data_IF_520500169360
#
_entry.id   IF_520500169360
#
_cell.length_a   1.000
_cell.length_b   1.000
_cell.length_c   1.000
_cell.angle_alpha   90.00
_cell.angle_beta   90.00
_cell.angle_gamma   90.00
#
_symmetry.space_group_name_H-M   'P 1'
#
loop_
_entity.id
_entity.type
_entity.pdbx_description
1 polymer ?
#
# COMPACT_ATOMS: atom_id res chain seq x y z
N UNK A 1 -11.25 54.36 -43.16
CA UNK A 1 -11.66 55.37 -42.68
C UNK A 1 -12.48 55.51 -42.89
N UNK A 2 -13.72 55.39 -41.76
CA UNK A 2 -14.64 55.82 -41.36
C UNK A 2 -15.80 55.24 -40.19
N UNK A 3 -15.72 56.87 -39.40
CA UNK A 3 -15.91 56.74 -37.67
C UNK A 3 -17.93 56.35 -37.56
N UNK A 4 -17.83 55.72 -36.38
CA UNK A 4 -18.61 56.01 -35.20
C UNK A 4 -20.15 56.31 -35.64
N UNK A 5 -21.41 55.25 -34.84
CA UNK A 5 -22.54 55.97 -34.44
C UNK A 5 -22.79 54.88 -32.97
N UNK A 6 -22.50 55.86 -31.87
CA UNK A 6 -22.93 55.04 -30.17
C UNK A 6 -24.83 55.61 -30.51
N UNK A 7 -25.18 55.05 -29.10
CA UNK A 7 -26.58 55.51 -29.04
C UNK A 7 -26.59 54.44 -27.65
N UNK A 8 -26.76 54.39 -26.54
CA UNK A 8 -27.40 55.12 -25.61
C UNK A 8 -28.37 53.59 -24.48
N UNK A 9 -28.25 53.65 -23.50
CA UNK A 9 -29.07 53.19 -22.06
C UNK A 9 -30.00 54.23 -21.99
N UNK A 10 -31.37 53.79 -21.26
CA UNK A 10 -31.05 53.47 -20.29
C UNK A 10 -31.88 52.85 -19.66
N UNK A 11 -32.39 52.01 -18.24
CA UNK A 11 -33.37 52.14 -17.39
C UNK A 11 -33.34 51.08 -15.83
N UNK A 12 -32.54 51.42 -14.70
CA UNK A 12 -33.13 50.84 -13.31
C UNK A 12 -34.53 50.45 -13.39
N UNK A 13 -34.12 49.44 -12.46
CA UNK A 13 -35.64 48.92 -11.57
C UNK A 13 -34.72 47.33 -10.64
N UNK A 14 -33.97 47.95 -9.22
CA UNK A 14 -34.32 48.41 -8.08
C UNK A 14 -35.30 47.21 -7.65
N UNK A 15 -34.73 46.56 -6.37
CA UNK A 15 -35.06 46.14 -5.08
C UNK A 15 -34.68 44.24 -5.75
N UNK A 16 -34.54 43.41 -4.59
CA UNK A 16 -34.33 43.50 -2.79
C UNK A 16 -34.32 41.84 -2.69
N UNK A 17 -33.19 42.04 -1.08
CA UNK A 17 -34.15 40.76 -0.23
C UNK A 17 -33.56 39.22 -0.66
N UNK A 18 -32.42 38.44 0.01
CA UNK A 18 -32.35 38.07 0.97
C UNK A 18 -31.21 37.56 1.26
N UNK A 19 -30.47 38.59 2.39
CA UNK A 19 -29.13 37.60 2.90
C UNK A 19 -29.13 36.65 3.82
N UNK A 20 -29.23 35.29 3.57
CA UNK A 20 -28.98 33.64 3.89
C UNK A 20 -27.90 33.63 4.81
N UNK A 21 -27.82 34.20 5.88
CA UNK A 21 -26.78 33.98 6.96
C UNK A 21 -26.76 32.23 7.09
N UNK A 22 -26.04 31.45 6.55
CA UNK A 22 -25.96 30.24 6.17
C UNK A 22 -24.91 29.84 7.42
N UNK A 23 -25.27 29.95 8.61
CA UNK A 23 -24.76 29.23 9.61
C UNK A 23 -24.62 27.94 9.61
N UNK A 24 -22.58 27.36 8.88
CA UNK A 24 -22.55 25.96 8.88
C UNK A 24 -22.36 25.70 10.20
N UNK A 25 -23.43 24.83 10.97
CA UNK A 25 -23.43 23.96 12.18
C UNK A 25 -21.98 23.00 11.83
N UNK A 26 -20.83 23.90 12.22
CA UNK A 26 -19.34 22.93 12.54
C UNK A 26 -20.00 21.92 13.54
N UNK A 27 -21.11 21.22 13.02
CA UNK A 27 -20.61 19.20 13.95
C UNK A 27 -19.45 18.95 13.60
N UNK A 28 -18.49 19.38 14.51
CA UNK A 28 -17.05 18.15 14.92
C UNK A 28 -17.60 16.76 14.80
N UNK A 29 -17.04 16.44 13.90
CA UNK A 29 -17.98 14.54 14.49
C UNK A 29 -16.78 14.23 15.45
N UNK A 30 -17.71 14.01 16.55
CA UNK A 30 -17.38 13.15 18.01
C UNK A 30 -16.84 12.22 17.65
N UNK A 31 -15.53 12.20 17.38
CA UNK A 31 -15.09 10.87 17.10
C UNK A 31 -15.45 9.78 18.58
N UNK A 32 -16.61 8.92 18.63
CA UNK A 32 -17.07 7.91 18.70
C UNK A 32 -15.44 6.87 19.55
N UNK A 33 -15.38 7.19 20.94
CA UNK A 33 -14.44 6.00 21.37
C UNK A 33 -13.65 5.17 20.73
N UNK A 34 -12.79 4.88 19.98
CA UNK A 34 -12.63 3.40 19.25
C UNK A 34 -12.41 2.65 20.34
N UNK A 35 -13.56 1.46 20.46
CA UNK A 35 -13.48 0.45 21.50
C UNK A 35 -12.15 -1.07 20.57
N UNK A 36 -11.19 -0.74 21.64
CA UNK A 36 -9.33 -1.25 21.02
C UNK A 36 -10.17 -2.44 21.70
N UNK A 37 -9.82 -3.47 19.79
CA UNK A 37 -10.09 -5.04 20.02
C UNK A 37 -9.50 -5.41 21.02
N UNK A 38 -9.96 -6.10 21.61
CA UNK A 38 -9.14 -7.36 22.28
C UNK A 38 -8.12 -8.06 21.72
N UNK A 39 -6.85 -7.35 22.14
CA UNK A 39 -5.70 -7.73 21.36
C UNK A 39 -5.81 -8.92 22.54
N UNK A 40 -5.57 -10.34 21.43
CA UNK A 40 -4.62 -11.55 22.15
C UNK A 40 -3.33 -11.27 22.14
N UNK A 41 -2.66 -11.38 22.91
CA UNK A 41 -0.80 -10.94 23.30
C UNK A 41 -0.45 -12.57 23.53
N UNK A 42 0.30 -12.45 22.15
CA UNK A 42 1.18 -14.02 21.79
C UNK A 42 2.64 -13.60 22.35
N UNK A 43 3.13 -14.59 23.16
CA UNK A 43 4.39 -14.50 23.45
C UNK A 43 5.07 -15.09 22.61
N UNK A 44 6.12 -14.00 21.68
CA UNK A 44 7.27 -15.08 20.83
C UNK A 44 7.50 -16.29 21.06
N UNK A 45 8.08 -17.08 22.26
CA UNK A 45 8.50 -18.06 22.71
C UNK A 45 7.23 -18.90 22.19
N UNK A 46 5.53 -18.62 21.95
CA UNK A 46 4.56 -19.54 21.36
C UNK A 46 4.66 -20.18 19.92
N UNK A 47 5.63 -18.71 19.33
CA UNK A 47 6.03 -19.37 17.81
C UNK A 47 6.07 -20.10 17.67
N UNK A 48 7.73 -20.37 18.12
CA UNK A 48 8.38 -21.35 17.62
C UNK A 48 8.27 -22.73 18.30
N UNK A 49 7.45 -22.88 19.16
CA UNK A 49 6.89 -24.31 20.04
C UNK A 49 5.55 -24.92 19.65
N UNK A 50 4.33 -24.11 19.67
CA UNK A 50 3.31 -24.53 18.88
C UNK A 50 2.29 -23.91 17.72
N UNK A 51 2.86 -23.06 17.10
CA UNK A 51 1.88 -22.19 16.15
C UNK A 51 2.83 -22.24 14.54
N UNK A 52 2.48 -22.91 13.69
CA UNK A 52 3.06 -22.53 12.49
C UNK A 52 2.40 -21.36 12.02
N UNK A 53 2.89 -20.00 11.89
CA UNK A 53 2.65 -18.99 11.21
C UNK A 53 2.31 -19.27 9.43
N UNK A 54 1.27 -19.05 9.10
CA UNK A 54 0.92 -19.27 7.77
C UNK A 54 1.11 -18.23 7.15
N UNK A 55 1.40 -17.94 5.75
CA UNK A 55 1.95 -16.50 5.07
C UNK A 55 0.96 -16.64 4.24
N UNK A 56 0.93 -15.31 3.22
CA UNK A 56 -0.25 -14.69 2.17
C UNK A 56 0.05 -15.81 0.72
N UNK A 57 1.42 -16.79 0.78
CA UNK A 57 1.48 -17.51 0.17
C UNK A 57 0.60 -18.98 0.64
N UNK A 58 -0.39 -18.98 1.60
CA UNK A 58 -0.78 -20.14 1.96
C UNK A 58 -0.26 -21.30 2.46
N UNK A 59 1.00 -21.04 2.85
CA UNK A 59 2.03 -22.07 3.20
C UNK A 59 2.79 -21.74 4.30
N UNK A 60 3.13 -21.94 4.87
CA UNK A 60 4.48 -21.89 6.58
C UNK A 60 5.12 -21.11 6.21
N UNK A 61 5.26 -19.37 7.00
CA UNK A 61 7.08 -18.92 6.62
C UNK A 61 7.74 -19.56 6.80
N UNK A 62 8.80 -19.06 5.90
CA UNK A 62 10.04 -20.42 5.71
C UNK A 62 9.99 -21.43 4.61
N UNK A 63 8.92 -21.34 4.36
CA UNK A 63 9.10 -23.15 3.13
C UNK A 63 9.63 -22.26 1.86
N UNK A 64 10.68 -22.97 1.73
CA UNK A 64 11.12 -22.63 0.23
C UNK A 64 9.98 -22.95 -0.86
N UNK A 65 9.86 -22.24 -1.73
CA UNK A 65 9.23 -22.08 -3.20
C UNK A 65 9.47 -21.49 -4.34
N UNK A 66 9.34 -22.21 -5.72
CA UNK A 66 9.62 -21.86 -6.41
C UNK A 66 7.52 -20.67 -7.22
N UNK A 67 7.77 -19.19 -7.16
CA UNK A 67 6.80 -18.29 -7.54
C UNK A 67 6.64 -17.82 -9.01
N UNK A 68 6.22 -17.77 -9.69
CA UNK A 68 6.48 -16.78 -11.04
C UNK A 68 5.50 -15.84 -10.82
N UNK A 69 6.10 -14.87 -11.70
CA UNK A 69 5.38 -13.66 -11.10
C UNK A 69 6.07 -12.74 -11.94
N UNK A 70 5.45 -11.29 -11.95
CA UNK A 70 5.75 -9.95 -12.88
C UNK A 70 6.61 -9.06 -12.03
N UNK A 71 7.23 -8.08 -12.56
CA UNK A 71 7.68 -6.92 -11.58
C UNK A 71 7.28 -5.54 -11.80
N UNK A 72 6.73 -4.94 -10.81
CA UNK A 72 5.68 -4.12 -10.93
C UNK A 72 6.53 -2.81 -10.20
N UNK A 73 5.83 -1.98 -10.47
CA UNK A 73 6.32 -0.56 -10.17
C UNK A 73 4.70 -0.10 -9.04
N UNK A 74 5.74 -0.13 -8.15
CA UNK A 74 4.57 0.50 -6.76
C UNK A 74 4.07 1.33 -6.81
N UNK A 75 4.13 2.97 -7.80
CA UNK A 75 3.45 3.73 -8.08
C UNK A 75 2.32 3.29 -8.61
N UNK A 76 1.94 2.68 -9.39
CA UNK A 76 1.29 1.92 -10.69
C UNK A 76 -0.16 1.78 -9.67
N UNK A 77 0.13 1.32 -7.94
CA UNK A 77 -1.02 0.73 -7.46
C UNK A 77 -1.34 2.02 -6.89
N UNK A 78 -1.03 2.98 -6.26
CA UNK A 78 -2.13 4.46 -5.71
C UNK A 78 -1.82 3.93 -4.63
N UNK A 79 -1.25 2.98 -3.79
CA UNK A 79 -1.12 2.98 -2.52
C UNK A 79 0.38 3.56 -2.02
N UNK A 80 -0.01 4.74 -1.04
CA UNK A 80 1.04 5.30 -0.48
C UNK A 80 2.41 4.26 0.30
N UNK A 81 1.98 2.79 0.56
CA UNK A 81 2.84 2.41 1.25
C UNK A 81 4.30 1.48 0.18
N UNK A 82 3.48 1.73 -1.07
CA UNK A 82 4.01 1.30 -2.11
C UNK A 82 4.94 2.11 -3.36
N UNK A 83 4.95 3.25 -3.06
CA UNK A 83 5.16 4.37 -4.00
C UNK A 83 7.09 4.46 -3.73
N UNK A 84 7.53 4.38 -5.01
CA UNK A 84 8.92 4.57 -5.59
C UNK A 84 9.44 3.02 -5.16
N UNK A 85 8.75 2.04 -4.77
CA UNK A 85 9.13 0.34 -4.27
C UNK A 85 8.95 -0.48 -5.96
N UNK A 86 10.19 -1.03 -5.74
CA UNK A 86 9.93 -2.51 -7.08
C UNK A 86 8.66 -3.47 -6.36
N UNK A 87 8.33 -3.78 -6.78
CA UNK A 87 7.21 -4.95 -6.05
C UNK A 87 6.95 -6.23 -7.27
N UNK A 88 6.90 -7.67 -6.63
CA UNK A 88 6.88 -8.86 -7.20
C UNK A 88 4.89 -9.29 -6.96
N UNK A 89 4.78 -9.22 -8.18
CA UNK A 89 2.79 -9.48 -8.76
C UNK A 89 3.31 -11.10 -8.60
N UNK A 90 2.93 -12.14 -7.67
CA UNK A 90 3.46 -13.37 -7.76
C UNK A 90 1.78 -14.20 -8.20
N UNK A 91 1.70 -14.69 -9.24
CA UNK A 91 0.68 -15.31 -10.26
C UNK A 91 0.65 -16.83 -10.26
N UNK A 92 1.52 -17.53 -9.88
CA UNK A 92 1.62 -19.00 -9.70
C UNK A 92 3.00 -19.48 -8.33
N UNK A 93 2.56 -20.25 -7.74
CA UNK A 93 3.31 -20.86 -6.42
C UNK A 93 3.27 -22.43 -6.49
N UNK A 94 4.71 -23.08 -6.97
CA UNK A 94 4.89 -24.42 -7.50
C UNK A 94 3.88 -24.93 -8.59
N UNK A 95 3.88 -24.36 -9.57
CA UNK A 95 3.49 -24.09 -11.13
C UNK A 95 1.88 -24.17 -11.05
N UNK A 96 1.25 -23.95 -9.70
CA UNK A 96 -0.02 -23.75 -9.42
C UNK A 96 -0.71 -22.19 -9.47
N UNK A 97 -1.30 -21.72 -10.87
CA UNK A 97 -2.08 -20.62 -10.58
C UNK A 97 -3.03 -20.41 -9.48
N UNK A 98 -2.48 -18.71 -9.02
CA UNK A 98 -3.33 -18.31 -8.05
C UNK A 98 -4.51 -17.64 -8.35
N UNK A 99 -5.61 -17.36 -7.55
CA UNK A 99 -7.04 -17.29 -7.63
C UNK A 99 -7.12 -15.53 -8.21
N UNK A 100 -6.32 -14.56 -7.18
CA UNK A 100 -5.87 -13.50 -7.37
C UNK A 100 -4.16 -13.16 -7.39
N UNK A 101 -3.23 -12.43 -8.34
CA UNK A 101 -2.16 -12.60 -7.59
C UNK A 101 -1.73 -11.78 -6.38
N UNK A 102 -0.59 -12.18 -5.88
CA UNK A 102 -0.39 -11.42 -4.48
C UNK A 102 0.66 -10.63 -4.77
N UNK A 103 0.79 -9.36 -4.60
CA UNK A 103 1.80 -7.95 -4.49
C UNK A 103 3.20 -8.43 -3.40
N UNK A 104 3.86 -8.69 -3.52
CA UNK A 104 4.95 -8.81 -2.76
C UNK A 104 5.86 -7.75 -2.31
N UNK A 105 6.52 -7.20 -1.02
CA UNK A 105 7.95 -6.60 -1.46
C UNK A 105 8.74 -7.93 -1.40
N UNK A 106 10.00 -8.00 -2.24
CA UNK A 106 10.71 -8.41 -2.27
C UNK A 106 12.30 -8.25 -1.92
N UNK A 107 12.81 -8.93 -1.30
CA UNK A 107 14.65 -8.77 -1.44
C UNK A 107 15.36 -9.72 -1.45
N UNK A 108 16.61 -9.54 -1.93
CA UNK A 108 17.47 -10.75 -2.51
C UNK A 108 18.70 -10.87 -1.41
N UNK A 109 18.42 -12.29 -1.19
CA UNK A 109 19.27 -13.16 0.17
C UNK A 109 21.35 -12.67 -0.50
N UNK A 110 21.05 -12.79 -1.71
CA UNK A 110 22.33 -12.51 -2.21
C UNK A 110 22.08 -11.22 -3.70
N UNK A 111 22.93 -10.31 -3.61
CA UNK A 111 22.71 -9.61 -4.56
C UNK A 111 22.37 -9.78 -5.97
N UNK A 112 21.49 -9.59 -6.71
CA UNK A 112 21.49 -10.41 -8.24
C UNK A 112 22.34 -9.51 -9.19
N UNK A 113 23.03 -9.74 -10.20
CA UNK A 113 23.53 -9.38 -11.09
C UNK A 113 23.53 -8.73 -11.85
N UNK A 114 21.77 -8.56 -12.33
CA UNK A 114 20.99 -7.72 -12.97
C UNK A 114 19.75 -7.44 -12.19
N UNK A 115 19.59 -6.31 -11.98
CA UNK A 115 18.24 -5.79 -11.79
C UNK A 115 16.56 -5.84 -12.25
N UNK A 116 15.53 -6.89 -12.90
CA UNK A 116 14.67 -6.78 -13.27
C UNK A 116 14.24 -5.70 -13.52
N UNK A 117 13.80 -5.43 -14.47
CA UNK A 117 12.81 -4.22 -15.52
C UNK A 117 11.43 -4.23 -15.20
N UNK A 118 10.75 -3.44 -14.73
CA UNK A 118 9.28 -3.57 -14.54
C UNK A 118 8.76 -3.88 -16.09
N UNK A 119 7.57 -4.97 -15.77
CA UNK A 119 6.61 -5.60 -16.38
C UNK A 119 7.73 -7.08 -17.32
N UNK A 120 8.92 -7.30 -16.19
CA UNK A 120 9.27 -8.90 -16.72
C UNK A 120 8.89 -9.85 -15.89
N UNK A 121 8.57 -10.86 -16.90
CA UNK A 121 8.09 -12.24 -15.89
C UNK A 121 9.19 -13.05 -15.67
N UNK A 122 9.22 -13.31 -14.33
CA UNK A 122 10.54 -13.75 -13.58
C UNK A 122 9.97 -15.32 -12.61
N UNK A 123 10.54 -16.01 -12.53
CA UNK A 123 10.45 -17.11 -11.59
C UNK A 123 11.68 -17.05 -10.78
N UNK A 124 11.10 -17.09 -9.66
CA UNK A 124 12.14 -16.67 -8.02
C UNK A 124 12.09 -17.98 -7.74
N UNK A 125 13.20 -18.11 -6.79
CA UNK A 125 13.07 -19.62 -6.04
C UNK A 125 13.37 -18.40 -4.64
N UNK A 126 12.33 -18.66 -3.43
CA UNK A 126 12.53 -18.10 -2.23
C UNK A 126 11.79 -18.64 -1.24
N UNK A 127 11.50 -17.52 -0.17
CA UNK A 127 10.43 -17.80 0.81
C UNK A 127 9.87 -17.09 1.63
N UNK A 128 8.90 -16.75 1.87
CA UNK A 128 8.18 -15.70 2.18
C UNK A 128 8.48 -15.77 4.06
N UNK A 129 9.24 -14.75 4.44
CA UNK A 129 9.53 -14.30 5.69
C UNK A 129 8.66 -13.19 6.22
N UNK A 130 8.82 -12.76 7.20
CA UNK A 130 8.17 -11.63 7.96
C UNK A 130 8.97 -10.63 8.44
N UNK A 131 8.48 -9.53 8.72
CA UNK A 131 9.09 -8.45 9.67
C UNK A 131 8.51 -7.51 10.35
N UNK A 132 8.25 -7.10 11.83
CA UNK A 132 8.03 -5.75 12.13
C UNK A 132 7.97 -4.23 11.42
N UNK A 133 7.66 -3.45 11.48
CA UNK A 133 7.23 -2.51 10.53
C UNK A 133 5.96 -1.61 11.65
N UNK A 134 6.99 0.03 10.81
CA UNK A 134 6.17 1.41 11.90
C UNK A 134 6.83 1.12 13.01
N UNK A 135 6.63 2.36 13.34
CA UNK A 135 7.03 2.72 14.80
C UNK A 135 5.31 3.27 15.76
N UNK A 136 5.42 2.37 17.16
CA UNK A 136 4.06 2.51 18.06
C UNK A 136 3.83 3.91 18.05
N UNK A 137 2.50 3.82 18.01
CA UNK A 137 1.92 5.44 18.25
C UNK A 137 2.03 6.38 19.03
N UNK A 138 2.30 5.34 20.39
CA UNK A 138 3.01 6.64 21.49
C UNK A 138 4.73 7.14 20.95
N UNK A 139 5.56 6.19 19.71
CA UNK A 139 6.48 6.83 19.30
C UNK A 139 6.66 8.29 18.41
N UNK A 140 5.50 8.46 18.11
CA UNK A 140 5.27 9.76 17.08
C UNK A 140 5.04 11.27 18.23
N UNK A 141 5.03 11.21 19.83
CA UNK A 141 5.01 12.08 20.65
C UNK A 141 6.67 12.91 20.39
N UNK A 142 7.87 11.49 20.33
CA UNK A 142 9.05 11.87 20.19
C UNK A 142 9.65 12.16 18.98
N UNK A 143 8.98 12.00 17.40
CA UNK A 143 9.27 11.94 16.49
C UNK A 143 8.44 11.52 15.38
N UNK A 144 8.58 13.34 14.35
CA UNK A 144 7.22 13.23 13.22
C UNK A 144 7.97 12.45 11.92
N UNK A 145 7.00 10.93 12.12
CA UNK A 145 7.65 10.32 11.25
C UNK A 145 6.70 9.47 10.52
N UNK A 146 6.86 8.99 9.05
CA UNK A 146 5.62 9.05 8.25
C UNK A 146 4.92 7.54 8.29
N UNK A 147 5.58 6.78 8.59
CA UNK A 147 4.54 5.18 9.00
C UNK A 147 4.64 4.89 10.48
N UNK A 148 2.84 5.10 10.82
CA UNK A 148 2.30 4.78 12.09
C UNK A 148 2.18 3.24 12.38
N UNK A 149 2.11 3.00 13.41
CA UNK A 149 1.19 2.04 13.56
C UNK A 149 2.24 0.67 13.87
N UNK A 150 2.86 -0.11 14.47
CA UNK A 150 3.59 -1.41 14.49
C UNK A 150 2.87 -2.41 14.27
N UNK A 151 3.12 -3.17 13.27
CA UNK A 151 2.92 -4.62 12.42
C UNK A 151 3.63 -5.07 12.07
N UNK A 152 3.22 -6.54 12.08
CA UNK A 152 4.01 -7.66 11.17
C UNK A 152 3.18 -7.27 9.61
N UNK A 153 4.67 -7.46 8.52
CA UNK A 153 4.18 -7.91 7.29
C UNK A 153 5.37 -8.82 6.74
N UNK A 154 4.36 -9.48 5.92
CA UNK A 154 5.40 -10.35 4.80
C UNK A 154 6.13 -9.66 3.84
N UNK A 155 7.23 -10.47 3.52
CA UNK A 155 8.52 -10.19 3.03
C UNK A 155 8.62 -11.60 2.17
N UNK A 156 8.92 -10.67 0.48
CA UNK A 156 9.29 -12.45 0.07
C UNK A 156 11.04 -12.32 -0.29
N UNK A 157 11.53 -13.44 0.83
CA UNK A 157 13.21 -13.34 -0.01
C UNK A 157 13.87 -14.19 -0.74
N UNK A 158 14.54 -13.96 -1.75
CA UNK A 158 14.73 -14.36 -2.96
C UNK A 158 16.15 -14.75 -2.69
N UNK A 159 15.96 -16.28 -2.85
CA UNK A 159 17.28 -17.20 -2.91
C UNK A 159 17.82 -17.01 -4.61
N UNK A 160 16.99 -17.20 -5.38
CA UNK A 160 17.66 -17.64 -6.76
C UNK A 160 16.54 -16.93 -7.98
N UNK A 161 17.15 -16.50 -8.58
CA UNK A 161 16.15 -15.63 -9.75
C UNK A 161 16.47 -16.51 -11.31
N UNK A 162 15.72 -16.57 -12.08
CA UNK A 162 16.10 -16.75 -13.71
C UNK A 162 14.61 -15.95 -14.24
N UNK A 163 15.23 -15.39 -15.36
CA UNK A 163 14.20 -14.61 -16.27
C UNK A 163 13.78 -15.49 -16.90
N UNK A 164 12.34 -15.37 -17.37
CA UNK A 164 11.31 -15.94 -18.68
C UNK A 164 11.58 -15.29 -19.95
N UNK A 165 11.69 -16.74 -20.55
CA UNK A 165 11.61 -15.71 -21.68
C UNK A 165 10.65 -15.30 -22.54
N UNK A 166 10.01 -14.34 -23.18
CA UNK A 166 8.75 -14.14 -23.83
C UNK A 166 7.94 -15.16 -24.42
#
# INVERSE_FOLDING_TARGET
MTQTKLNSAPRLTATAIILAALCTLSGQPTATPHKEPNRIVMKVSDLDRTWTMEGRLKLALGTVVTVDGTIIDGDTLRVKAFQGKTLLSVEKVQGKRLLEPIVFRFRYVQEPSEMPKFGSKIQFVGFESGEFAGVPNEGNEYLMIATQGFHFRPVFEVLKQKMLSR
#
